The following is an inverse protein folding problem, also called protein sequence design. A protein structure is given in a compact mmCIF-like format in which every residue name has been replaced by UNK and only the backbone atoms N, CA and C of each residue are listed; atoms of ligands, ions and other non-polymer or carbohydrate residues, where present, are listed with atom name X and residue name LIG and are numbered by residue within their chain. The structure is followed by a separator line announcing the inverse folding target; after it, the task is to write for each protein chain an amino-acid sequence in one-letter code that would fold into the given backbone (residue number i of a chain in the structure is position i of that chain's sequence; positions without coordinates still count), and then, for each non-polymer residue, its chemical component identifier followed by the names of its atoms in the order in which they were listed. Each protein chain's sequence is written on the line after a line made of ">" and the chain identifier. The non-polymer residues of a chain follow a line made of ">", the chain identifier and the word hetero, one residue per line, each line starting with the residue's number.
data_IF_874647849435
#
_entry.id   IF_874647849435
#
_cell.length_a   1.000
_cell.length_b   1.000
_cell.length_c   1.000
_cell.angle_alpha   90.00
_cell.angle_beta   90.00
_cell.angle_gamma   90.00
#
_symmetry.space_group_name_H-M   'P 1'
#
loop_
_entity.id
_entity.type
_entity.pdbx_description
1 polymer ?
#
# COMPACT_ATOMS: atom_id res chain seq x y z
N UNK A 1 -31.26 -19.45 33.15
CA UNK A 1 -30.09 -18.55 32.81
C UNK A 1 -28.78 -19.01 33.90
N UNK A 2 -28.24 -20.03 33.48
CA UNK A 2 -26.71 -20.33 33.71
C UNK A 2 -25.52 -18.61 33.82
N UNK A 3 -25.60 -17.95 34.86
CA UNK A 3 -24.43 -17.16 34.81
C UNK A 3 -23.28 -17.54 34.24
N UNK A 4 -22.87 -17.13 32.98
CA UNK A 4 -21.38 -16.80 32.60
C UNK A 4 -20.52 -17.04 34.08
N UNK A 5 -19.80 -17.48 34.35
CA UNK A 5 -18.65 -17.06 34.84
C UNK A 5 -18.18 -15.70 34.94
N UNK A 6 -17.25 -14.67 35.82
CA UNK A 6 -16.62 -13.87 35.29
C UNK A 6 -15.56 -14.19 35.13
N UNK A 7 -15.18 -13.92 33.46
CA UNK A 7 -13.88 -14.11 32.77
C UNK A 7 -13.27 -12.97 33.69
N UNK A 8 -12.33 -13.18 33.66
CA UNK A 8 -11.54 -12.57 34.46
C UNK A 8 -10.86 -11.71 32.68
N UNK A 9 -10.61 -9.81 33.15
CA UNK A 9 -10.07 -9.12 31.51
C UNK A 9 -9.14 -9.85 30.72
N UNK A 10 -9.12 -10.16 29.81
CA UNK A 10 -8.23 -10.62 29.06
C UNK A 10 -7.18 -9.84 29.03
N UNK A 11 -6.31 -9.39 29.08
CA UNK A 11 -5.24 -8.63 28.11
C UNK A 11 -5.10 -8.99 26.50
N UNK A 12 -5.54 -8.07 25.97
CA UNK A 12 -5.37 -8.16 24.32
C UNK A 12 -4.03 -8.91 24.06
N UNK A 13 -3.86 -10.12 23.50
CA UNK A 13 -2.82 -10.67 23.25
C UNK A 13 -1.78 -9.74 21.66
N UNK A 14 -2.54 -8.82 21.30
CA UNK A 14 -2.51 -7.93 20.29
C UNK A 14 -2.11 -6.50 20.22
N UNK A 15 -0.79 -5.98 19.87
CA UNK A 15 -0.18 -4.73 19.98
C UNK A 15 -1.28 -4.18 19.32
N UNK A 16 -1.37 -2.52 19.99
CA UNK A 16 -2.05 -1.69 18.72
C UNK A 16 -2.00 -1.49 17.98
N UNK A 17 -2.59 -1.19 16.60
CA UNK A 17 -1.93 -0.53 15.31
C UNK A 17 -1.28 1.00 15.88
N UNK A 18 -0.28 1.10 15.15
CA UNK A 18 0.17 2.06 15.04
C UNK A 18 -0.22 3.08 14.21
N UNK A 19 -0.14 4.18 14.75
CA UNK A 19 -0.99 4.98 13.74
C UNK A 19 0.26 5.94 13.15
N UNK A 20 -0.03 6.01 11.94
CA UNK A 20 1.51 6.07 10.77
C UNK A 20 0.36 7.15 10.35
N UNK A 21 -0.76 8.01 10.90
CA UNK A 21 -1.00 9.69 9.90
C UNK A 21 0.11 10.87 9.96
N UNK A 22 1.06 10.68 11.16
CA UNK A 22 2.26 12.01 10.90
C UNK A 22 2.24 11.38 9.49
N UNK A 23 3.15 10.27 9.04
CA UNK A 23 3.52 10.57 7.43
C UNK A 23 2.80 11.30 6.47
N UNK A 24 1.41 10.92 6.77
CA UNK A 24 0.61 11.93 5.64
C UNK A 24 0.15 13.28 5.94
N UNK A 25 0.64 13.46 7.10
CA UNK A 25 1.22 14.97 7.79
C UNK A 25 2.42 15.63 7.05
N UNK A 26 3.34 14.88 7.03
CA UNK A 26 4.26 15.21 5.76
C UNK A 26 4.61 15.25 4.73
N UNK A 27 3.40 14.40 4.09
CA UNK A 27 2.92 14.36 2.56
C UNK A 27 2.27 15.53 1.92
N UNK A 28 1.27 16.32 3.21
CA UNK A 28 0.41 17.14 2.84
C UNK A 28 0.92 18.66 3.43
N UNK A 29 1.99 18.92 4.20
CA UNK A 29 2.99 19.63 4.16
C UNK A 29 3.61 19.58 2.74
N UNK A 30 4.53 18.52 2.54
CA UNK A 30 5.09 18.58 1.07
C UNK A 30 4.09 19.34 0.10
N UNK A 31 3.56 18.43 -0.42
CA UNK A 31 2.37 19.24 -1.08
C UNK A 31 1.54 20.72 -0.72
N UNK A 32 1.48 21.90 0.14
CA UNK A 32 1.73 22.71 0.64
C UNK A 32 2.69 23.82 0.23
N UNK A 33 4.05 23.27 0.44
CA UNK A 33 5.08 23.57 -0.07
C UNK A 33 5.96 23.66 -1.41
N UNK A 34 4.98 22.91 -1.97
CA UNK A 34 5.31 22.92 -3.55
C UNK A 34 4.52 23.77 -4.31
N UNK A 35 3.18 23.93 -3.59
CA UNK A 35 1.57 24.53 -4.35
C UNK A 35 2.73 26.23 -4.16
N UNK A 36 2.84 26.41 -2.98
CA UNK A 36 3.44 27.69 -3.03
C UNK A 36 4.22 27.93 -3.09
N UNK A 37 5.46 27.31 -3.64
CA UNK A 37 6.66 27.42 -4.54
C UNK A 37 6.35 27.46 -6.03
N UNK A 38 5.59 26.87 -6.69
CA UNK A 38 5.31 26.82 -7.46
C UNK A 38 4.41 27.85 -8.37
N UNK A 39 3.56 28.39 -7.50
CA UNK A 39 2.63 29.66 -7.16
C UNK A 39 3.18 31.00 -7.48
N UNK A 40 4.02 31.10 -6.42
CA UNK A 40 4.72 32.14 -6.20
C UNK A 40 5.81 32.70 -7.52
N UNK A 41 6.18 31.34 -7.95
CA UNK A 41 7.06 31.08 -9.16
C UNK A 41 6.40 31.59 -10.76
N UNK A 42 5.22 31.15 -10.40
CA UNK A 42 4.01 31.79 -11.30
C UNK A 42 3.54 32.84 -11.41
N UNK A 43 3.63 33.78 -10.13
CA UNK A 43 3.12 35.13 -10.20
C UNK A 43 4.90 36.05 -10.25
N UNK A 44 5.82 36.00 -10.29
CA UNK A 44 7.09 36.24 -10.95
C UNK A 44 7.37 36.39 -12.06
N UNK A 45 7.20 34.94 -12.69
CA UNK A 45 7.00 34.69 -14.38
C UNK A 45 5.69 34.84 -15.60
N UNK A 46 4.74 34.88 -14.71
CA UNK A 46 3.76 35.21 -15.69
C UNK A 46 3.59 33.79 -16.53
N UNK A 47 4.29 32.32 -16.01
CA UNK A 47 4.63 31.52 -16.68
C UNK A 47 3.25 30.43 -16.89
N UNK A 48 2.40 30.40 -17.98
CA UNK A 48 1.23 29.27 -18.06
C UNK A 48 1.54 27.79 -17.36
N UNK A 49 2.75 27.52 -17.64
CA UNK A 49 3.34 25.87 -17.40
C UNK A 49 3.76 26.13 -15.92
N UNK A 50 3.87 27.04 -15.62
CA UNK A 50 3.90 27.36 -13.89
C UNK A 50 2.76 27.05 -13.15
N UNK A 51 1.89 27.69 -13.62
CA UNK A 51 0.27 27.42 -13.34
C UNK A 51 -0.58 26.32 -13.60
N UNK A 52 0.36 25.63 -14.52
CA UNK A 52 -0.33 24.25 -14.53
C UNK A 52 0.51 22.72 -13.66
N UNK A 53 1.61 23.64 -13.21
CA UNK A 53 2.46 22.39 -12.20
C UNK A 53 2.19 23.05 -10.94
N UNK A 54 1.70 24.23 -10.50
CA UNK A 54 0.69 24.42 -8.82
C UNK A 54 -0.68 23.49 -9.05
N UNK A 55 -1.02 23.84 -10.52
CA UNK A 55 -2.79 22.96 -10.20
C UNK A 55 -2.75 21.32 -10.23
N UNK A 56 -1.54 21.16 -10.29
CA UNK A 56 -1.04 19.16 -10.45
C UNK A 56 -0.82 19.60 -9.15
N UNK A 57 0.09 20.39 -8.30
CA UNK A 57 0.40 20.22 -6.77
C UNK A 57 -1.21 20.00 -5.83
N UNK A 58 -1.98 20.91 -6.76
CA UNK A 58 -2.96 20.74 -5.33
C UNK A 58 -3.63 19.54 -6.03
N UNK A 59 -3.98 18.76 -6.99
CA UNK A 59 -4.05 17.12 -7.06
C UNK A 59 -3.52 15.92 -5.66
N UNK A 60 -1.55 16.82 -5.76
CA UNK A 60 -1.07 15.95 -4.54
C UNK A 60 -1.61 15.93 -3.59
N UNK A 61 -1.80 17.28 -2.91
CA UNK A 61 -2.27 17.42 -2.01
C UNK A 61 -3.93 16.76 -1.91
N UNK A 62 -5.11 16.16 -3.03
CA UNK A 62 -5.80 15.47 -2.36
C UNK A 62 -5.64 14.67 -1.78
N UNK A 63 -4.97 13.68 -2.97
CA UNK A 63 -4.01 12.29 -2.84
C UNK A 63 -4.04 12.35 -1.52
N UNK A 64 -2.62 13.09 -1.07
CA UNK A 64 -2.71 13.21 0.66
C UNK A 64 -3.63 13.09 1.45
N UNK A 65 -4.53 14.02 1.65
CA UNK A 65 -5.80 14.51 2.03
C UNK A 65 -6.55 13.04 2.56
N UNK A 66 -6.85 12.28 1.18
CA UNK A 66 -7.02 10.96 1.09
C UNK A 66 -6.51 10.00 1.69
N UNK A 67 -4.69 9.85 1.67
CA UNK A 67 -4.23 9.20 2.27
C UNK A 67 -4.48 9.40 4.03
N UNK A 68 -4.38 10.16 4.51
CA UNK A 68 -4.94 10.46 5.85
C UNK A 68 -5.50 9.91 6.95
N UNK A 69 -7.08 10.13 5.69
CA UNK A 69 -8.52 9.75 6.17
C UNK A 69 -8.41 8.21 6.07
N UNK A 70 -7.38 7.65 5.17
CA UNK A 70 -7.60 6.25 5.33
C UNK A 70 -6.41 5.78 6.00
N UNK A 71 -5.63 6.82 6.54
CA UNK A 71 -4.79 5.69 7.85
C UNK A 71 -5.62 6.32 9.20
N UNK A 72 -6.14 7.50 9.18
CA UNK A 72 -7.21 7.19 10.18
C UNK A 72 -8.54 6.20 10.36
N UNK A 73 -8.77 5.98 9.49
CA UNK A 73 -9.98 4.85 9.51
C UNK A 73 -9.16 3.70 9.65
N UNK A 74 -8.35 3.13 8.99
CA UNK A 74 -7.81 2.18 9.18
C UNK A 74 -7.73 1.40 10.13
N UNK A 75 -6.61 2.75 11.31
CA UNK A 75 -6.47 2.20 12.99
C UNK A 75 -7.68 2.00 13.66
N UNK A 76 -9.02 2.67 12.97
CA UNK A 76 -10.34 1.89 14.33
C UNK A 76 -10.64 0.79 14.47
N UNK A 77 -10.70 1.06 15.85
CA UNK A 77 -11.34 -0.41 16.22
C UNK A 77 -12.69 -1.11 15.62
N UNK A 78 -12.48 -2.56 15.46
CA UNK A 78 -13.90 -2.99 14.44
C UNK A 78 -15.29 -2.51 15.91
N UNK A 79 -16.37 -2.63 15.00
CA UNK A 79 -18.06 -1.80 15.73
C UNK A 79 -18.49 -2.81 15.02
N UNK A 80 -20.19 -2.73 15.31
CA UNK A 80 -21.02 -3.54 14.78
C UNK A 80 -21.21 -3.98 13.13
N UNK A 81 -20.10 -2.88 12.72
CA UNK A 81 -20.67 -3.11 10.81
C UNK A 81 -19.78 -3.80 10.11
N UNK A 82 -18.49 -3.15 10.76
CA UNK A 82 -17.32 -3.88 10.16
C UNK A 82 -16.39 -4.63 11.61
N UNK A 83 -17.14 -5.77 12.04
CA UNK A 83 -16.30 -7.03 13.20
C UNK A 83 -15.20 -7.05 12.96
N UNK A 84 -14.25 -7.04 11.57
CA UNK A 84 -13.18 -7.68 11.07
C UNK A 84 -11.94 -6.21 11.51
N UNK A 85 -12.94 -4.95 11.82
CA UNK A 85 -12.25 -3.52 11.78
C UNK A 85 -12.13 -2.87 10.31
N UNK A 86 -11.39 -1.95 10.41
CA UNK A 86 -11.33 -0.56 9.14
C UNK A 86 -9.73 -0.74 8.14
N UNK A 87 -8.56 -2.09 8.49
CA UNK A 87 -7.89 -1.86 8.12
C UNK A 87 -7.50 -1.95 6.55
N UNK A 88 -8.76 -2.27 5.85
CA UNK A 88 -9.26 -2.41 4.50
C UNK A 88 -8.93 -0.63 3.62
N UNK A 89 -9.57 0.03 4.76
CA UNK A 89 -9.50 1.40 4.20
C UNK A 89 -8.18 1.84 3.54
N UNK A 90 -7.50 1.23 3.88
CA UNK A 90 -5.57 1.43 3.33
C UNK A 90 -6.07 0.99 1.49
N UNK A 91 -6.90 -0.40 1.76
CA UNK A 91 -6.65 -0.17 -0.10
C UNK A 91 -7.35 0.67 -0.87
N UNK A 92 -7.94 1.07 -0.24
CA UNK A 92 -9.12 2.10 -1.02
C UNK A 92 -8.62 3.46 -1.58
N UNK A 93 -7.58 3.87 -0.41
CA UNK A 93 -6.50 4.71 -0.73
C UNK A 93 -5.41 4.76 -1.80
N UNK A 94 -5.06 3.53 -1.21
CA UNK A 94 -4.04 3.12 -2.57
C UNK A 94 -4.44 2.74 -3.98
N UNK A 95 -5.87 2.75 -4.36
CA UNK A 95 -6.90 2.01 -5.80
C UNK A 95 -6.66 3.56 -6.09
N UNK A 96 -7.16 4.52 -5.03
CA UNK A 96 -7.53 5.81 -5.92
C UNK A 96 -6.21 6.30 -6.41
N UNK A 97 -5.16 6.62 -5.52
CA UNK A 97 -3.82 7.35 -5.80
C UNK A 97 -2.93 6.16 -7.03
N UNK A 98 -3.48 4.90 -7.17
CA UNK A 98 -3.01 4.34 -8.48
C UNK A 98 -4.19 4.89 -9.65
N UNK A 99 -5.26 5.08 -9.60
CA UNK A 99 -5.87 5.51 -10.82
C UNK A 99 -5.57 6.79 -11.30
N UNK A 100 -5.49 8.05 -10.15
CA UNK A 100 -4.35 9.13 -10.05
C UNK A 100 -3.55 9.08 -10.94
N UNK A 101 -2.36 8.37 -10.62
CA UNK A 101 -1.26 7.92 -11.47
C UNK A 101 -1.50 7.39 -13.02
N UNK A 102 -2.00 6.69 -13.13
CA UNK A 102 -2.57 5.87 -14.36
C UNK A 102 -3.21 7.02 -15.53
N UNK A 103 -4.04 7.78 -14.55
CA UNK A 103 -4.75 8.77 -15.85
C UNK A 103 -3.96 10.02 -15.76
N UNK A 104 -2.86 10.72 -15.09
CA UNK A 104 -2.23 11.66 -15.25
C UNK A 104 -1.12 11.03 -16.13
N UNK A 105 -0.62 9.72 -15.99
CA UNK A 105 0.27 9.27 -16.75
C UNK A 105 -0.05 8.90 -18.15
N UNK A 106 -1.47 8.56 -18.53
CA UNK A 106 -2.00 9.24 -19.26
C UNK A 106 -2.48 10.28 -20.43
N UNK A 107 -3.11 11.28 -20.13
CA UNK A 107 -2.44 12.42 -20.63
C UNK A 107 -0.91 12.79 -20.85
N UNK A 108 0.53 12.64 -20.14
CA UNK A 108 1.63 12.83 -20.58
C UNK A 108 1.91 12.32 -21.90
N UNK A 109 1.35 10.79 -21.76
CA UNK A 109 1.69 9.70 -23.13
C UNK A 109 0.81 10.35 -23.96
N UNK A 110 -0.24 10.71 -23.94
CA UNK A 110 -1.22 11.55 -25.17
C UNK A 110 -0.75 12.81 -25.91
N UNK A 111 -0.13 13.75 -24.69
CA UNK A 111 0.54 14.91 -25.14
C UNK A 111 1.80 14.45 -25.79
N UNK A 112 2.40 13.40 -24.84
CA UNK A 112 4.29 13.43 -25.86
C UNK A 112 3.75 13.20 -26.80
N UNK A 113 2.87 12.16 -27.57
CA UNK A 113 2.36 11.69 -28.98
C UNK A 113 1.99 12.84 -29.78
N UNK A 114 1.06 14.01 -29.29
CA UNK A 114 0.65 15.45 -29.61
C UNK A 114 1.70 16.02 -30.31
N UNK A 115 3.17 16.57 -29.25
CA UNK A 115 3.89 16.92 -29.22
C UNK A 115 4.97 16.23 -30.16
N UNK A 116 4.93 15.06 -30.70
CA UNK A 116 6.22 14.28 -31.16
C UNK A 116 5.72 14.72 -32.80
N UNK A 117 4.37 14.58 -32.86
CA UNK A 117 3.52 14.55 -34.44
C UNK A 117 3.84 16.14 -34.81
N UNK A 118 3.31 17.30 -33.65
CA UNK A 118 3.70 18.80 -33.79
C UNK A 118 4.41 19.55 -32.81
N UNK A 119 5.52 19.02 -33.45
CA UNK A 119 6.77 19.62 -32.49
C UNK A 119 6.47 21.51 -32.20
N UNK A 120 6.70 21.63 -31.25
CA UNK A 120 6.63 23.53 -30.37
C UNK A 120 7.94 23.86 -29.85
N UNK A 121 8.60 24.91 -30.25
CA UNK A 121 9.90 26.19 -29.48
C UNK A 121 9.39 25.67 -28.30
N UNK A 122 10.50 24.75 -27.28
CA UNK A 122 10.78 25.18 -25.71
C UNK A 122 10.97 26.36 -25.63
N UNK A 123 9.82 26.75 -24.55
CA UNK A 123 9.71 28.71 -24.13
C UNK A 123 10.78 28.64 -23.04
N UNK A 124 10.97 29.76 -22.87
CA UNK A 124 12.48 30.19 -21.82
C UNK A 124 12.18 29.37 -20.11
N UNK A 125 13.09 28.25 -19.95
CA UNK A 125 12.42 27.21 -19.22
C UNK A 125 13.30 28.34 -17.53
N UNK A 126 14.03 28.66 -17.59
CA UNK A 126 14.97 29.25 -16.66
C UNK A 126 14.82 28.96 -15.37
N UNK A 127 13.75 29.79 -14.86
CA UNK A 127 12.84 30.15 -13.23
C UNK A 127 12.20 28.61 -13.14
N UNK A 128 11.34 28.65 -14.43
CA UNK A 128 10.22 27.04 -14.29
C UNK A 128 11.36 26.00 -13.83
N UNK A 129 12.21 25.81 -14.16
CA UNK A 129 13.60 24.59 -14.21
C UNK A 129 13.54 24.54 -12.75
N UNK A 130 14.06 25.59 -12.56
CA UNK A 130 15.04 25.44 -10.82
C UNK A 130 13.93 25.29 -10.09
N UNK A 131 12.26 26.13 -10.25
CA UNK A 131 11.32 25.24 -9.42
C UNK A 131 10.84 23.92 -9.31
N UNK A 132 11.03 23.43 -10.85
CA UNK A 132 10.46 22.09 -10.73
C UNK A 132 11.64 20.79 -10.47
N UNK A 133 12.88 21.71 -9.75
CA UNK A 133 13.90 21.12 -9.56
C UNK A 133 13.81 20.74 -8.15
N UNK A 134 13.59 21.72 -7.64
CA UNK A 134 13.15 22.24 -5.86
C UNK A 134 12.10 21.29 -5.14
N UNK A 135 10.84 21.54 -6.13
CA UNK A 135 9.73 20.73 -5.82
C UNK A 135 10.27 19.16 -5.85
N UNK A 136 10.84 18.80 -6.81
CA UNK A 136 11.44 17.55 -6.77
C UNK A 136 12.15 16.77 -5.76
N UNK A 137 12.69 17.82 -5.13
CA UNK A 137 14.06 17.19 -4.43
C UNK A 137 13.21 17.41 -3.23
N UNK A 138 12.01 18.00 -2.39
CA UNK A 138 11.10 17.89 -1.92
C UNK A 138 10.16 16.43 -1.83
N UNK A 139 9.64 16.68 -3.10
CA UNK A 139 9.05 15.41 -3.09
C UNK A 139 9.63 13.90 -3.39
N UNK A 140 10.90 14.25 -3.59
CA UNK A 140 12.21 12.77 -3.64
C UNK A 140 12.70 12.80 -2.12
N UNK A 141 13.03 13.34 -1.37
CA UNK A 141 13.05 12.96 -0.16
C UNK A 141 11.95 12.67 0.44
N UNK A 142 10.62 13.03 0.77
CA UNK A 142 9.20 12.71 1.25
C UNK A 142 9.20 10.90 0.71
N UNK A 143 9.02 10.81 -0.27
CA UNK A 143 8.38 9.58 -1.41
C UNK A 143 9.39 8.82 -0.82
N UNK A 144 10.89 9.27 -0.71
CA UNK A 144 12.04 7.63 0.17
C UNK A 144 11.44 7.48 1.66
N UNK A 145 10.87 8.54 2.41
CA UNK A 145 10.30 8.34 3.43
C UNK A 145 9.17 7.58 3.71
N UNK A 146 7.95 8.03 2.79
CA UNK A 146 6.85 7.43 2.83
C UNK A 146 6.99 6.18 2.37
N UNK A 147 7.70 5.43 1.01
CA UNK A 147 8.20 4.05 0.76
C UNK A 147 8.99 3.39 1.94
N UNK A 148 10.14 3.73 2.15
CA UNK A 148 10.81 2.91 3.37
C UNK A 148 9.96 2.59 4.43
N UNK A 149 8.93 3.62 5.19
CA UNK A 149 7.97 3.59 6.52
C UNK A 149 7.04 2.36 5.73
N UNK A 150 6.29 2.45 4.63
CA UNK A 150 5.46 1.86 3.70
C UNK A 150 5.60 0.39 3.77
N UNK A 151 6.44 -0.08 3.52
CA UNK A 151 7.43 -1.33 3.29
C UNK A 151 7.37 -2.07 4.51
N UNK A 152 8.12 -1.05 6.05
CA UNK A 152 8.13 -1.61 7.20
C UNK A 152 6.47 -1.66 7.65
N UNK A 153 6.01 -1.03 7.44
CA UNK A 153 4.41 -1.22 8.33
C UNK A 153 3.61 -2.03 7.56
N UNK A 154 3.85 -2.43 6.38
CA UNK A 154 3.08 -3.20 5.18
C UNK A 154 1.79 -2.03 4.72
N UNK A 155 1.75 -0.54 5.05
CA UNK A 155 1.04 0.27 4.74
C UNK A 155 1.21 0.44 3.45
N UNK A 156 -0.03 0.29 2.50
CA UNK A 156 -0.43 0.14 1.05
C UNK A 156 -0.69 1.27 1.05
N UNK A 157 -1.48 2.63 1.85
CA UNK A 157 -1.49 4.09 1.74
C UNK A 157 -0.29 4.78 1.58
N UNK A 158 0.66 4.24 2.58
CA UNK A 158 2.16 5.52 2.49
C UNK A 158 2.72 4.26 1.20
N UNK A 159 2.64 3.43 0.78
CA UNK A 159 3.36 2.79 -0.32
C UNK A 159 2.80 3.87 -1.67
N UNK A 160 1.24 3.79 -1.43
CA UNK A 160 0.99 4.40 -2.71
C UNK A 160 0.93 6.11 -3.14
N UNK A 161 1.04 6.72 -2.21
CA UNK A 161 1.31 8.35 -1.59
C UNK A 161 2.80 8.57 -1.87
N UNK A 162 3.57 7.17 -1.49
CA UNK A 162 5.21 7.69 -1.89
C UNK A 162 5.25 7.67 -3.58
N UNK A 163 4.82 6.33 -3.97
CA UNK A 163 4.98 6.52 -5.34
C UNK A 163 4.09 7.34 -6.53
N UNK A 164 3.19 7.75 -5.88
CA UNK A 164 2.50 9.21 -5.99
C UNK A 164 3.60 10.86 -6.13
N UNK A 165 4.34 11.10 -5.28
CA UNK A 165 5.36 11.81 -5.34
C UNK A 165 6.65 11.57 -6.05
N UNK A 166 6.43 10.19 -6.66
CA UNK A 166 8.06 9.53 -7.60
C UNK A 166 7.87 9.80 -8.19
N UNK A 167 6.24 9.90 -9.22
CA UNK A 167 5.90 10.06 -10.18
C UNK A 167 6.09 11.49 -10.44
N UNK A 168 6.18 12.45 -10.15
CA UNK A 168 6.28 14.16 -9.74
C UNK A 168 7.97 13.94 -10.24
N UNK A 169 8.75 13.22 -9.73
CA UNK A 169 10.47 13.14 -9.88
C UNK A 169 10.61 12.94 -11.00
N UNK A 170 9.55 11.61 -11.53
CA UNK A 170 10.40 11.15 -12.99
C UNK A 170 10.10 11.88 -13.86
N UNK A 171 8.61 12.58 -13.80
CA UNK A 171 8.15 13.45 -14.74
C UNK A 171 9.25 14.83 -14.76
N UNK A 172 9.40 15.36 -13.61
CA UNK A 172 10.61 16.50 -13.58
C UNK A 172 12.21 16.36 -14.43
N UNK A 173 12.32 14.84 -13.61
CA UNK A 173 13.44 14.59 -14.28
C UNK A 173 13.66 14.43 -15.95
N UNK A 174 12.32 13.29 -16.15
CA UNK A 174 12.20 13.36 -17.54
C UNK A 174 12.41 14.76 -18.45
N UNK A 175 11.54 16.02 -17.70
CA UNK A 175 11.96 16.98 -18.75
C UNK A 175 13.05 18.02 -18.72
N UNK A 176 13.54 17.33 -17.57
CA UNK A 176 14.87 17.89 -17.33
C UNK A 176 15.81 17.43 -18.67
N UNK A 177 15.81 16.06 -18.64
CA UNK A 177 16.88 15.39 -19.50
C UNK A 177 16.07 15.52 -21.03
N UNK A 178 14.57 15.58 -21.45
CA UNK A 178 14.42 16.24 -22.87
C UNK A 178 14.91 17.46 -22.98
N UNK A 179 14.64 18.79 -22.02
CA UNK A 179 15.24 20.02 -22.64
C UNK A 179 16.56 20.03 -22.93
N UNK A 180 17.64 19.51 -22.02
CA UNK A 180 18.80 19.19 -22.11
C UNK A 180 19.50 18.18 -23.71
N UNK A 181 19.00 17.32 -23.61
CA UNK A 181 18.88 16.77 -24.94
C UNK A 181 19.17 17.87 -26.22
N UNK A 182 17.59 18.39 -26.28
CA UNK A 182 16.98 19.30 -27.26
C UNK A 182 18.24 20.24 -27.47
N UNK A 183 18.22 20.90 -26.25
CA UNK A 183 19.91 21.83 -26.01
C UNK A 183 21.17 21.67 -26.46
N UNK A 184 21.41 20.14 -26.39
CA UNK A 184 22.46 20.02 -26.98
C UNK A 184 22.50 19.44 -28.86
N UNK A 185 22.01 18.48 -28.97
CA UNK A 185 21.76 18.17 -30.10
C UNK A 185 20.92 19.28 -31.04
N UNK A 186 19.83 20.05 -30.84
CA UNK A 186 18.59 20.95 -31.40
C UNK A 186 17.53 20.15 -32.10
N UNK A 187 17.28 18.55 -31.92
CA UNK A 187 16.63 17.92 -32.20
C UNK A 187 15.63 18.39 -31.47
N UNK A 188 14.03 18.89 -31.70
CA UNK A 188 13.12 18.90 -30.68
C UNK A 188 12.03 18.08 -30.52
N UNK A 189 12.09 16.77 -30.86
CA UNK A 189 11.73 15.56 -31.11
C UNK A 189 11.68 14.70 -29.71
N UNK A 190 13.30 14.97 -29.33
CA UNK A 190 14.07 14.71 -28.47
C UNK A 190 12.92 14.36 -26.98
N UNK A 191 12.46 15.77 -26.47
CA UNK A 191 11.76 16.02 -25.53
C UNK A 191 10.52 14.96 -25.81
N UNK A 192 9.86 14.81 -26.47
CA UNK A 192 8.50 14.51 -26.44
C UNK A 192 9.04 12.72 -26.35
N UNK A 193 10.24 12.03 -26.80
CA UNK A 193 10.41 10.93 -26.50
C UNK A 193 10.49 10.35 -25.35
N UNK A 194 11.27 11.47 -24.73
CA UNK A 194 11.84 11.09 -23.36
C UNK A 194 10.69 11.10 -22.69
N UNK A 195 9.46 12.07 -22.85
CA UNK A 195 8.39 12.21 -21.57
C UNK A 195 7.64 11.00 -22.12
N UNK A 196 7.62 10.34 -23.52
CA UNK A 196 7.09 9.24 -23.59
C UNK A 196 7.00 8.07 -23.10
N UNK A 197 8.55 8.11 -22.80
CA UNK A 197 9.13 6.75 -22.36
C UNK A 197 8.81 6.78 -20.84
N UNK A 198 8.77 8.18 -20.10
CA UNK A 198 8.31 8.43 -18.85
C UNK A 198 6.90 8.07 -18.40
N UNK A 199 6.66 8.53 -19.50
CA UNK A 199 5.14 8.50 -18.82
C UNK A 199 4.34 6.86 -19.12
N UNK A 200 5.06 5.86 -19.99
CA UNK A 200 4.85 4.62 -20.30
C UNK A 200 4.86 4.27 -19.01
N UNK A 201 6.18 4.60 -18.01
CA UNK A 201 6.86 3.58 -16.86
C UNK A 201 5.99 3.99 -16.08
N UNK A 202 5.33 5.19 -15.57
CA UNK A 202 4.57 5.67 -15.31
C UNK A 202 3.02 5.23 -15.36
N UNK A 203 2.51 4.56 -16.85
CA UNK A 203 1.30 4.51 -16.39
C UNK A 203 1.39 2.81 -16.23
N UNK A 204 2.41 1.74 -16.40
CA UNK A 204 2.29 0.72 -15.72
C UNK A 204 2.24 0.81 -13.96
N UNK A 205 3.16 1.77 -13.50
CA UNK A 205 3.73 1.69 -12.02
C UNK A 205 1.98 1.77 -11.70
N UNK A 206 0.89 2.85 -12.30
CA UNK A 206 -0.07 2.89 -11.61
C UNK A 206 -1.17 1.82 -12.12
N UNK A 207 -0.94 1.30 -13.49
CA UNK A 207 -1.59 -0.16 -13.38
C UNK A 207 -1.50 -0.93 -12.35
N UNK A 208 -0.42 -1.31 -11.84
CA UNK A 208 0.13 -2.48 -10.99
C UNK A 208 -0.58 -2.06 -9.79
N UNK A 209 -0.48 -0.69 -9.03
CA UNK A 209 -0.90 -0.34 -7.81
C UNK A 209 -2.38 -0.55 -8.03
N UNK A 210 -3.40 0.00 -8.96
CA UNK A 210 -4.83 -0.63 -9.05
C UNK A 210 -4.73 -1.96 -8.87
N UNK A 211 -4.30 -2.80 -9.51
CA UNK A 211 -4.33 -4.02 -9.24
C UNK A 211 -3.77 -4.49 -8.11
N UNK A 212 -2.75 -4.10 -7.70
CA UNK A 212 -2.45 -4.79 -6.28
C UNK A 212 -3.62 -4.70 -5.16
N UNK A 213 -4.03 -3.16 -5.28
CA UNK A 213 -4.99 -2.69 -4.53
C UNK A 213 -6.26 -3.27 -4.56
N UNK A 214 -7.02 -3.70 -5.76
CA UNK A 214 -7.80 -4.48 -6.23
C UNK A 214 -7.74 -6.01 -5.82
N UNK A 215 -6.79 -6.49 -5.77
CA UNK A 215 -6.47 -8.21 -5.47
C UNK A 215 -6.38 -8.02 -3.62
N UNK A 216 -5.63 -7.13 -2.98
CA UNK A 216 -6.17 -7.33 -1.86
C UNK A 216 -7.28 -6.96 -1.17
N UNK A 217 -8.60 -6.41 -2.02
CA UNK A 217 -9.30 -5.93 -1.35
C UNK A 217 -10.40 -7.51 -1.51
N UNK A 218 -9.22 -9.29 -2.33
CA UNK A 218 -10.15 -9.84 -2.37
C UNK A 218 -9.56 -10.87 -1.54
N UNK A 219 -8.62 -10.17 -0.50
CA UNK A 219 -8.43 -11.13 1.02
C UNK A 219 -7.17 -12.18 -0.07
N UNK A 220 -6.48 -11.33 -0.56
CA UNK A 220 -5.13 -11.86 -1.14
C UNK A 220 -4.45 -12.96 -0.13
N UNK A 221 -4.13 -14.17 -0.09
CA UNK A 221 -2.77 -14.62 1.02
C UNK A 221 -1.86 -13.95 1.36
N UNK A 222 -0.81 -14.42 2.16
CA UNK A 222 0.34 -13.71 2.54
C UNK A 222 1.28 -14.15 1.89
N UNK A 223 2.42 -13.44 1.42
CA UNK A 223 3.77 -13.48 0.35
C UNK A 223 4.13 -15.41 0.46
N UNK A 224 4.24 -16.35 -0.18
CA UNK A 224 4.89 -17.42 -0.57
C UNK A 224 5.57 -17.96 0.73
N UNK A 225 6.49 -16.45 0.92
CA UNK A 225 7.67 -16.94 2.13
C UNK A 225 7.13 -17.12 2.95
N UNK A 226 6.35 -15.84 3.51
CA UNK A 226 5.35 -16.39 4.84
C UNK A 226 4.41 -17.57 4.65
N UNK A 227 4.21 -17.94 3.82
CA UNK A 227 3.10 -19.28 3.57
C UNK A 227 4.08 -20.58 3.85
N UNK A 228 5.10 -20.13 2.97
CA UNK A 228 5.97 -21.72 3.53
C UNK A 228 6.54 -21.82 4.82
N UNK A 229 7.14 -20.46 5.48
CA UNK A 229 7.47 -20.55 6.95
C UNK A 229 5.91 -21.47 7.92
N UNK A 230 5.16 -21.00 7.66
CA UNK A 230 3.45 -21.22 8.10
C UNK A 230 3.63 -22.48 8.15
N UNK A 231 3.78 -23.13 7.08
CA UNK A 231 3.67 -24.73 6.69
C UNK A 231 4.87 -25.44 7.34
N UNK A 232 6.30 -25.64 7.35
CA UNK A 232 7.25 -25.82 7.87
C UNK A 232 7.19 -25.63 9.68
N UNK A 233 6.80 -24.71 9.89
CA UNK A 233 6.07 -24.58 11.38
C UNK A 233 4.96 -25.43 11.53
N UNK A 234 3.88 -25.39 10.95
CA UNK A 234 3.00 -26.81 11.31
C UNK A 234 3.23 -28.25 11.09
N UNK A 235 4.31 -28.18 10.06
CA UNK A 235 4.91 -29.45 10.07
C UNK A 235 5.74 -30.14 10.95
N UNK A 236 6.85 -28.84 11.53
CA UNK A 236 7.63 -29.18 12.63
C UNK A 236 6.57 -30.24 14.03
N UNK A 237 5.12 -29.44 13.89
CA UNK A 237 3.97 -29.72 15.27
C UNK A 237 3.32 -31.15 15.00
N UNK A 238 3.51 -31.72 13.47
CA UNK A 238 2.91 -32.72 13.15
C UNK A 238 2.82 -34.47 13.68
N UNK A 239 2.46 -35.07 14.14
CA UNK A 239 2.62 -36.01 14.91
C UNK A 239 1.40 -37.21 14.43
N UNK A 240 1.48 -38.03 15.38
CA UNK A 240 0.35 -39.49 15.13
C UNK A 240 -0.56 -38.91 15.63
N UNK A 241 -0.75 -37.90 16.65
CA UNK A 241 -1.87 -37.49 17.53
C UNK A 241 -2.49 -36.22 17.28
N UNK A 242 -1.85 -35.78 16.01
CA UNK A 242 -1.66 -33.94 16.10
C UNK A 242 -1.15 -33.91 14.40
N UNK A 243 -2.74 -33.35 13.55
CA UNK A 243 -1.79 -32.61 12.28
C UNK A 243 -2.72 -31.55 12.26
N UNK A 244 -2.65 -31.05 10.70
CA UNK A 244 -3.19 -29.56 10.33
C UNK A 244 -3.80 -30.09 9.00
N UNK A 245 -5.09 -29.01 8.19
CA UNK A 245 -5.73 -28.79 7.44
C UNK A 245 -5.84 -27.94 7.52
N UNK A 246 -6.74 -27.55 5.61
CA UNK A 246 -7.79 -26.20 5.96
C UNK A 246 -6.88 -24.67 5.87
N UNK A 247 -5.05 -24.86 5.91
CA UNK A 247 -4.62 -23.87 6.56
C UNK A 247 -4.66 -22.91 5.26
N UNK A 248 -4.96 -21.48 5.90
CA UNK A 248 -5.41 -20.11 5.28
C UNK A 248 -4.99 -18.81 5.61
N UNK A 249 -4.35 -18.09 4.95
CA UNK A 249 -4.20 -16.90 5.32
C UNK A 249 -4.48 -15.52 4.15
N UNK A 250 -4.87 -14.83 4.99
CA UNK A 250 -5.08 -13.20 4.48
C UNK A 250 -4.65 -12.08 4.78
N UNK A 251 -4.33 -11.02 3.95
CA UNK A 251 -3.71 -10.06 4.87
C UNK A 251 -5.19 -9.22 4.08
N UNK A 252 -5.20 -8.04 5.25
CA UNK A 252 -6.09 -7.04 5.56
C UNK A 252 -5.44 -5.65 6.00
N UNK A 253 -4.96 -4.59 4.77
CA UNK A 253 -3.84 -3.61 5.14
C UNK A 253 -2.83 -3.89 6.40
N UNK A 254 -2.30 -3.58 7.07
CA UNK A 254 -1.45 -3.87 8.20
C UNK A 254 -1.74 -5.50 9.29
N UNK A 255 -2.86 -5.81 8.84
CA UNK A 255 -3.61 -7.11 9.80
C UNK A 255 -3.08 -8.34 8.83
N UNK A 256 -2.77 -9.17 9.23
CA UNK A 256 -2.17 -10.42 8.84
C UNK A 256 -3.54 -11.52 9.45
N UNK A 257 -3.91 -12.38 8.82
CA UNK A 257 -4.96 -13.25 9.30
C UNK A 257 -4.60 -15.13 8.51
N UNK A 258 -4.46 -15.94 10.02
CA UNK A 258 -4.38 -17.06 9.53
C UNK A 258 -5.22 -18.03 10.17
N UNK A 259 -6.24 -18.91 9.59
CA UNK A 259 -7.11 -19.77 10.18
C UNK A 259 -6.43 -21.23 9.66
N UNK A 260 -6.50 -22.49 10.45
CA UNK A 260 -6.12 -23.74 10.81
C UNK A 260 -6.93 -24.34 11.34
N UNK A 261 -7.18 -25.97 10.67
CA UNK A 261 -8.31 -26.77 11.28
C UNK A 261 -6.80 -27.87 12.43
N UNK A 262 -7.10 -27.61 13.11
CA UNK A 262 -6.10 -28.59 14.28
C UNK A 262 -6.66 -29.83 14.40
N UNK A 263 -6.59 -31.28 14.05
CA UNK A 263 -7.03 -32.31 14.11
C UNK A 263 -6.43 -33.29 14.94
N UNK A 264 -7.17 -33.67 16.21
CA UNK A 264 -7.19 -34.42 17.49
C UNK A 264 -7.65 -36.16 17.38
N UNK A 265 -7.25 -36.94 18.50
CA UNK A 265 -8.43 -37.79 18.80
C UNK A 265 -9.28 -37.50 19.35
N UNK A 266 -10.40 -37.69 18.59
CA UNK A 266 -12.22 -37.75 19.02
C UNK A 266 -12.32 -38.04 20.09
N UNK A 267 -11.21 -38.81 21.26
CA UNK A 267 -11.05 -39.52 22.60
C UNK A 267 -10.85 -38.11 23.59
N UNK A 268 -10.24 -37.10 23.06
CA UNK A 268 -9.58 -36.14 23.94
C UNK A 268 -11.00 -34.97 24.38
N UNK A 269 -10.41 -34.72 25.24
CA UNK A 269 -11.53 -33.74 26.20
C UNK A 269 -11.37 -32.37 25.44
N UNK A 270 -12.32 -31.65 25.53
CA UNK A 270 -12.84 -30.34 24.85
C UNK A 270 -10.90 -29.44 25.29
N UNK A 271 -11.57 -29.76 26.65
CA UNK A 271 -9.81 -28.92 27.25
C UNK A 271 -8.72 -29.48 27.05
N UNK A 272 -8.43 -30.82 26.67
CA UNK A 272 -7.45 -31.08 26.45
C UNK A 272 -6.87 -30.59 25.16
N UNK A 273 -7.42 -30.39 24.26
CA UNK A 273 -7.72 -30.19 22.34
C UNK A 273 -7.12 -28.56 22.84
N UNK A 274 -8.25 -27.27 23.24
CA UNK A 274 -8.35 -26.60 23.78
C UNK A 274 -6.97 -25.97 23.82
N UNK A 275 -6.53 -26.45 25.01
CA UNK A 275 -4.77 -26.32 26.07
C UNK A 275 -4.02 -26.31 24.77
N UNK A 276 -4.03 -27.51 24.09
CA UNK A 276 -2.83 -27.95 22.98
C UNK A 276 -3.08 -26.70 21.87
N UNK A 277 -4.24 -26.08 21.44
CA UNK A 277 -4.82 -25.18 20.32
C UNK A 277 -3.83 -23.73 20.96
N UNK A 278 -4.24 -23.63 22.21
CA UNK A 278 -3.66 -21.93 22.63
C UNK A 278 -2.27 -22.41 23.15
N UNK A 279 -1.64 -23.28 23.51
CA UNK A 279 0.12 -23.39 23.50
C UNK A 279 0.39 -23.12 22.11
N UNK A 280 0.16 -23.84 20.98
CA UNK A 280 0.56 -23.59 19.34
C UNK A 280 0.31 -22.24 18.98
N UNK A 281 -0.77 -21.46 19.70
CA UNK A 281 -1.38 -20.03 18.96
C UNK A 281 0.04 -19.27 19.88
N UNK A 282 0.20 -19.53 20.76
CA UNK A 282 0.62 -18.40 21.81
C UNK A 282 2.30 -18.71 21.22
N UNK A 283 3.13 -19.94 20.47
CA UNK A 283 3.73 -19.82 19.81
C UNK A 283 3.99 -19.36 18.55
N UNK A 284 3.06 -19.49 17.97
CA UNK A 284 2.47 -18.85 16.63
C UNK A 284 2.80 -16.79 16.92
N UNK A 285 2.41 -16.56 17.89
CA UNK A 285 2.35 -15.50 18.15
C UNK A 285 3.77 -14.52 18.84
N UNK A 286 4.56 -15.49 18.96
CA UNK A 286 5.90 -15.18 19.72
C UNK A 286 6.63 -15.15 18.25
N UNK A 287 6.33 -15.91 17.53
CA UNK A 287 7.26 -15.77 16.02
C UNK A 287 6.64 -14.73 15.06
N UNK A 288 5.14 -14.77 14.99
CA UNK A 288 4.18 -13.55 14.14
C UNK A 288 3.66 -12.50 15.16
N UNK A 289 3.80 -11.69 15.89
CA UNK A 289 3.10 -10.94 16.40
C UNK A 289 1.89 -9.61 16.54
N UNK A 290 2.12 -10.23 14.80
CA UNK A 290 1.35 -9.04 14.00
C UNK A 290 -0.02 -9.83 13.57
N UNK A 291 0.02 -11.51 13.64
CA UNK A 291 -0.93 -12.06 13.14
C UNK A 291 -2.38 -12.43 13.91
N UNK A 292 -3.12 -12.71 13.17
CA UNK A 292 -4.28 -13.09 13.75
C UNK A 292 -4.67 -14.41 13.66
N UNK A 293 -4.70 -15.51 14.76
CA UNK A 293 -4.72 -17.20 14.40
C UNK A 293 -6.19 -17.51 15.43
N UNK A 294 -6.70 -18.00 13.83
CA UNK A 294 -7.88 -18.26 14.12
C UNK A 294 -7.81 -20.07 14.43
N UNK A 295 -8.03 -20.98 15.33
CA UNK A 295 -8.13 -22.62 15.15
C UNK A 295 -9.34 -22.99 15.14
N UNK A 296 -9.65 -24.24 14.12
CA UNK A 296 -10.53 -24.89 14.08
C UNK A 296 -9.99 -26.52 14.89
N UNK A 297 -10.85 -26.91 16.53
CA UNK A 297 -10.33 -28.65 16.81
C UNK A 297 -11.43 -29.54 15.69
N UNK A 298 -10.80 -30.27 15.66
CA UNK A 298 -11.44 -31.54 14.36
C UNK A 298 -10.79 -33.01 15.23
N UNK A 299 -11.79 -33.81 15.87
CA UNK A 299 -11.27 -35.00 15.85
C UNK A 299 -10.94 -36.06 13.91
N UNK A 300 -9.79 -36.77 14.28
CA UNK A 300 -8.74 -37.26 12.99
C UNK A 300 -9.87 -37.91 12.49
N UNK A 301 -10.84 -38.56 13.47
CA UNK A 301 -11.62 -39.98 12.87
C UNK A 301 -13.05 -40.17 12.64
N UNK A 302 -13.24 -38.39 12.96
CA UNK A 302 -14.63 -37.96 11.92
C UNK A 302 -14.44 -37.68 10.14
N UNK A 303 -15.08 -38.63 9.51
CA UNK A 303 -15.13 -38.34 8.15
C UNK A 303 -15.66 -36.35 7.37
N UNK A 304 -16.63 -36.30 8.97
CA UNK A 304 -17.01 -34.34 8.27
C UNK A 304 -15.50 -33.28 9.04
N UNK A 305 -14.72 -33.83 9.32
CA UNK A 305 -13.36 -33.34 9.28
C UNK A 305 -12.93 -33.31 8.01
N UNK A 306 -13.06 -33.55 7.07
CA UNK A 306 -12.34 -33.73 5.88
C UNK A 306 -13.02 -33.05 4.45
N UNK A 307 -14.37 -32.41 5.03
CA UNK A 307 -15.40 -32.08 4.06
C UNK A 307 -14.98 -30.82 3.57
N UNK A 308 -14.19 -30.14 4.20
CA UNK A 308 -13.77 -28.97 3.99
C UNK A 308 -12.73 -27.94 3.58
N UNK A 309 -11.94 -29.48 2.85
CA UNK A 309 -10.51 -29.33 2.29
C UNK A 309 -10.49 -29.09 0.91
N UNK A 310 -11.56 -28.57 0.34
CA UNK A 310 -11.78 -27.74 -0.94
C UNK A 310 -11.41 -26.37 -1.12
N UNK A 311 -10.03 -26.42 -1.05
CA UNK A 311 -9.99 -24.75 -1.13
C UNK A 311 -8.44 -25.20 -1.99
#
# INVERSE_FOLDING_TARGET
>A
MTTIPDIPAVTSRHRPPEDLSRFAWLSIAAAIATILLKTLAWQITGSVGLLSDAAESLVNLVAAIIALVALKVSIRPPDMNHQFGHSKAEYFSAGAEGMMIFIAAAVIVYSAVERFLYPRPIADAGVGLLVSVLASVINGAVAWVLLRNGHKRRSMTLIADGKHLLTDVWTSLGVLVGVGLVWLTGWQRLDPIVAFAVGINILVTGAKLVRQSGTALLDVSLPEEDNAAIRDFLAAHSNDHLTFHAVRTREAGYRQFFEFHMLVPGSWTVKQGHDVMEDLIDEILEEWPEMRVSGHLEPIEDPRSYEDIDV
#
